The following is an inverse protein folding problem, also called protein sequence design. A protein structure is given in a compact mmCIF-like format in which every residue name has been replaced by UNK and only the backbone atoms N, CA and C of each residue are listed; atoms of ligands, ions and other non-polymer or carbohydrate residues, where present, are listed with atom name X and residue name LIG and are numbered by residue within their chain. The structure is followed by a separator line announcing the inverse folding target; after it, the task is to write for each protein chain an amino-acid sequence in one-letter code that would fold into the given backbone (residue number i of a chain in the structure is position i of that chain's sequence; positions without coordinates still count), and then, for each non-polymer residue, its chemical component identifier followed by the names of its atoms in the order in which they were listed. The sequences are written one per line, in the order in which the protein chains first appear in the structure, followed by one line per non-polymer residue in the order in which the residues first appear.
data_IF_454159601363
#
_entry.id   IF_454159601363
#
_cell.length_a   1.000
_cell.length_b   1.000
_cell.length_c   1.000
_cell.angle_alpha   90.00
_cell.angle_beta   90.00
_cell.angle_gamma   90.00
#
_symmetry.space_group_name_H-M   'P 1'
#
loop_
_entity.id
_entity.type
_entity.pdbx_description
1 polymer ?
#
# COMPACT_ATOMS: atom_id res chain seq x y z
N UNK A 1 -1.70 11.61 -13.72
CA UNK A 1 -0.64 11.58 -12.15
C UNK A 1 -1.91 12.40 -11.72
N UNK A 2 -2.56 13.52 -11.97
CA UNK A 2 -3.59 14.55 -11.96
C UNK A 2 -5.25 13.91 -11.37
N UNK A 3 -5.40 12.44 -11.98
CA UNK A 3 -6.57 12.08 -11.78
C UNK A 3 -6.96 11.02 -10.39
N UNK A 4 -5.08 11.20 -9.79
CA UNK A 4 -5.07 10.04 -8.48
C UNK A 4 -4.79 11.12 -7.50
N UNK A 5 -4.61 12.27 -7.82
CA UNK A 5 -4.64 13.14 -6.99
C UNK A 5 -6.31 13.52 -6.01
N UNK A 6 -7.15 13.36 -6.94
CA UNK A 6 -8.36 13.20 -5.89
C UNK A 6 -8.61 12.52 -5.21
N UNK A 7 -7.94 11.31 -4.98
CA UNK A 7 -8.17 10.39 -3.70
C UNK A 7 -6.91 11.30 -2.82
N UNK A 8 -6.02 11.88 -2.36
CA UNK A 8 -5.18 12.37 -1.51
C UNK A 8 -5.72 13.00 -0.56
N UNK A 9 -6.58 13.85 -0.24
CA UNK A 9 -7.39 14.19 0.53
C UNK A 9 -7.83 13.00 1.34
N UNK A 10 -8.39 12.17 0.69
CA UNK A 10 -9.81 11.38 1.30
C UNK A 10 -8.47 10.09 1.96
N UNK A 11 -7.19 9.71 1.03
CA UNK A 11 -6.02 9.37 1.70
C UNK A 11 -5.45 9.47 3.26
N UNK A 12 -5.31 10.88 3.45
CA UNK A 12 -4.82 11.80 4.57
C UNK A 12 -6.00 11.62 5.64
N UNK A 13 -7.50 11.83 5.44
CA UNK A 13 -7.95 11.46 6.12
C UNK A 13 -8.29 9.89 6.67
N UNK A 14 -8.26 9.24 5.59
CA UNK A 14 -7.85 7.72 6.52
C UNK A 14 -6.77 7.43 7.41
N UNK A 15 -5.79 7.78 7.30
CA UNK A 15 -4.31 8.11 7.90
C UNK A 15 -5.00 8.85 9.50
N UNK A 16 -5.23 10.40 9.41
CA UNK A 16 -5.80 10.59 10.60
C UNK A 16 -6.36 10.13 11.56
N UNK A 17 -7.21 8.97 11.09
CA UNK A 17 -7.83 7.99 11.46
C UNK A 17 -7.12 6.77 12.63
N UNK A 18 -5.72 6.35 11.78
CA UNK A 18 -5.15 5.32 12.24
C UNK A 18 -4.69 5.62 13.63
N UNK A 19 -4.22 4.90 14.44
CA UNK A 19 -3.55 4.52 15.96
C UNK A 19 -2.31 5.27 15.41
N UNK A 20 -1.65 5.77 16.25
CA UNK A 20 -0.29 6.31 15.92
C UNK A 20 0.74 5.38 16.14
N UNK A 21 0.80 4.78 17.07
CA UNK A 21 1.13 3.29 17.35
C UNK A 21 1.15 2.71 16.28
N UNK A 22 2.20 2.69 15.21
CA UNK A 22 2.73 1.82 14.30
C UNK A 22 2.33 0.57 14.37
N UNK A 23 2.58 -0.21 15.46
CA UNK A 23 2.89 -1.70 15.56
C UNK A 23 0.82 -1.80 15.74
N UNK A 24 0.30 -1.32 15.85
CA UNK A 24 -1.45 -1.45 15.28
C UNK A 24 -1.88 -0.97 14.15
N UNK A 25 -1.29 -0.35 13.66
CA UNK A 25 -1.62 0.45 12.18
C UNK A 25 -1.48 -0.89 11.02
N UNK A 26 -0.86 -1.86 11.47
CA UNK A 26 -1.23 -3.16 10.47
C UNK A 26 -2.47 -3.41 10.34
N UNK A 27 -3.50 -3.81 11.07
CA UNK A 27 -4.53 -4.31 11.44
C UNK A 27 -5.59 -3.74 11.12
N UNK A 28 -5.51 -2.21 10.94
CA UNK A 28 -6.44 -1.40 10.53
C UNK A 28 -6.33 -1.24 9.07
N UNK A 29 -5.08 -1.25 8.05
CA UNK A 29 -4.72 -0.82 7.19
C UNK A 29 -5.06 -2.10 6.33
N UNK A 30 -4.79 -3.35 7.10
CA UNK A 30 -5.62 -4.36 6.52
C UNK A 30 -7.13 -4.82 6.35
N UNK A 31 -7.98 -4.34 7.38
CA UNK A 31 -9.18 -4.03 7.30
C UNK A 31 -9.72 -3.43 6.05
N UNK A 32 -8.96 -1.86 5.79
CA UNK A 32 -9.47 -1.04 5.21
C UNK A 32 -9.18 -1.21 3.16
N UNK A 33 -7.94 -2.06 3.11
CA UNK A 33 -7.58 -2.57 1.74
C UNK A 33 -8.75 -3.96 1.79
N UNK A 34 -9.10 -4.62 3.00
CA UNK A 34 -9.87 -6.13 2.61
C UNK A 34 -11.47 -5.38 2.22
N UNK A 35 -11.63 -3.99 2.57
CA UNK A 35 -13.12 -3.57 2.79
C UNK A 35 -12.94 -2.75 1.06
N UNK A 36 -12.18 -2.30 0.74
CA UNK A 36 -12.02 -1.66 -0.52
C UNK A 36 -12.05 -3.26 -1.55
N UNK A 37 -11.57 -3.96 -1.66
CA UNK A 37 -11.58 -5.19 -2.45
C UNK A 37 -12.74 -5.62 -2.17
N UNK A 38 -13.33 -6.11 -1.25
CA UNK A 38 -14.87 -6.72 -1.12
C UNK A 38 -15.79 -5.22 -1.97
N UNK A 39 -15.62 -4.19 -1.71
CA UNK A 39 -16.96 -2.96 -2.55
C UNK A 39 -16.20 -3.01 -3.94
N UNK A 40 -14.92 -3.54 -4.14
CA UNK A 40 -14.94 -3.29 -5.84
C UNK A 40 -15.51 -4.68 -6.64
N UNK A 41 -14.92 -5.53 -5.71
CA UNK A 41 -14.80 -7.29 -6.32
C UNK A 41 -15.57 -8.06 -6.48
N UNK A 42 -16.80 -8.09 -6.63
CA UNK A 42 -18.07 -9.21 -6.69
C UNK A 42 -17.21 -11.23 -6.64
N UNK A 43 -18.04 -11.46 -5.68
CA UNK A 43 -17.84 -12.78 -5.41
C UNK A 43 -18.26 -13.56 -6.67
N UNK A 44 -16.17 -13.80 -7.19
CA UNK A 44 -15.86 -14.66 -8.67
C UNK A 44 -14.61 -14.84 -8.50
N UNK A 45 -14.10 -16.21 -8.79
CA UNK A 45 -12.91 -16.92 -8.93
C UNK A 45 -12.03 -15.70 -9.80
N UNK A 46 -12.60 -15.21 -10.72
CA UNK A 46 -11.58 -14.55 -11.51
C UNK A 46 -11.52 -12.87 -10.78
N UNK A 47 -12.40 -12.50 -9.97
CA UNK A 47 -12.39 -10.95 -9.43
C UNK A 47 -11.09 -11.27 -8.41
N UNK A 48 -11.12 -12.16 -7.75
CA UNK A 48 -10.37 -12.52 -6.61
C UNK A 48 -8.80 -12.88 -7.43
N UNK A 49 -8.18 -13.36 -8.09
CA UNK A 49 -7.90 -13.85 -8.75
C UNK A 49 -6.71 -12.31 -9.26
N UNK A 50 -7.91 -11.26 -9.97
CA UNK A 50 -7.61 -10.23 -10.06
C UNK A 50 -6.97 -9.41 -8.93
N UNK A 51 -7.79 -9.40 -7.88
CA UNK A 51 -7.70 -8.73 -6.56
C UNK A 51 -6.15 -9.05 -6.47
N UNK A 52 -5.79 -10.25 -5.82
CA UNK A 52 -4.99 -10.70 -5.51
C UNK A 52 -3.46 -10.71 -6.34
N UNK A 53 -3.90 -10.44 -7.82
CA UNK A 53 -2.58 -9.62 -8.69
C UNK A 53 -2.44 -8.39 -8.65
N UNK A 54 -3.65 -7.60 -8.36
CA UNK A 54 -3.36 -5.94 -8.03
C UNK A 54 -2.55 -5.94 -6.94
N UNK A 55 -2.57 -6.77 -5.72
CA UNK A 55 -1.97 -6.40 -4.44
C UNK A 55 -0.76 -7.04 -4.91
N UNK A 56 -0.38 -7.89 -5.72
CA UNK A 56 1.09 -8.73 -5.66
C UNK A 56 1.68 -7.21 -7.11
N UNK A 57 1.05 -6.49 -7.69
CA UNK A 57 1.90 -5.31 -8.30
C UNK A 57 1.82 -4.71 -7.21
N UNK A 58 1.13 -3.89 -6.33
CA UNK A 58 1.30 -2.85 -5.69
C UNK A 58 2.55 -3.20 -4.32
N UNK A 59 2.59 -4.10 -4.19
CA UNK A 59 3.84 -4.44 -3.33
C UNK A 59 5.11 -4.54 -4.24
N UNK A 60 5.13 -5.30 -5.09
CA UNK A 60 6.01 -4.99 -6.24
C UNK A 60 6.89 -3.37 -6.38
N UNK A 61 5.85 -2.56 -6.60
CA UNK A 61 5.40 -1.37 -7.11
C UNK A 61 6.20 -0.44 -5.88
N UNK A 62 5.90 -0.52 -4.62
CA UNK A 62 6.47 0.20 -3.43
C UNK A 62 7.78 -0.69 -3.52
N UNK A 63 7.83 -1.52 -3.51
CA UNK A 63 9.76 -1.83 -3.28
C UNK A 63 10.16 -1.06 -4.19
N UNK A 64 9.76 -1.26 -5.59
CA UNK A 64 10.84 -0.15 -6.65
C UNK A 64 11.05 1.02 -6.48
N UNK A 65 9.93 2.02 -5.66
CA UNK A 65 10.15 3.27 -5.86
C UNK A 65 10.09 3.63 -4.46
N UNK A 66 9.92 2.85 -3.72
CA UNK A 66 10.29 3.78 -2.16
C UNK A 66 11.53 3.02 -1.31
N UNK A 67 11.66 1.53 -1.44
CA UNK A 67 12.24 0.26 -0.98
C UNK A 67 13.61 0.55 -1.20
N UNK A 68 14.22 0.51 -2.24
CA UNK A 68 14.86 0.50 -3.29
C UNK A 68 15.93 1.36 -3.30
N UNK A 69 15.18 2.76 -3.39
CA UNK A 69 16.18 4.34 -2.89
C UNK A 69 16.24 4.00 -2.03
N UNK A 70 15.85 4.17 -0.77
CA UNK A 70 16.32 3.75 0.18
C UNK A 70 17.69 2.68 0.76
N UNK A 71 17.18 1.48 0.46
CA UNK A 71 18.06 0.71 0.60
C UNK A 71 19.44 1.14 -0.18
N UNK A 72 19.26 1.88 -1.89
CA UNK A 72 20.86 2.14 -1.96
C UNK A 72 21.57 3.70 -1.57
N UNK A 73 20.57 4.15 -0.77
CA UNK A 73 21.08 5.69 0.07
C UNK A 73 21.51 5.07 1.34
N UNK A 74 21.16 3.88 2.09
CA UNK A 74 21.45 3.37 3.57
C UNK A 74 23.03 2.56 3.35
N UNK A 75 22.91 1.96 1.96
CA UNK A 75 24.24 1.33 1.00
C UNK A 75 25.29 2.32 1.26
N UNK A 76 25.11 3.87 0.66
CA UNK A 76 26.23 4.13 0.37
C UNK A 76 26.67 5.21 1.58
N UNK A 77 25.64 5.25 2.97
CA UNK A 77 26.10 5.81 3.66
C UNK A 77 26.92 4.74 4.99
N UNK A 78 26.86 3.25 4.78
CA UNK A 78 27.58 2.40 5.74
C UNK A 78 28.59 1.79 5.06
N UNK A 79 28.70 2.50 3.49
CA UNK A 79 30.05 1.96 3.10
C UNK A 79 29.93 0.50 2.46
N UNK A 80 29.41 0.11 2.64
CA UNK A 80 29.10 -1.91 2.34
C UNK A 80 29.11 -2.39 1.11
N UNK A 81 30.35 -3.17 0.85
CA UNK A 81 30.04 -4.68 0.58
C UNK A 81 31.11 -5.39 1.70
#
# INVERSE_FOLDING_TARGET
MEERKRYDQLIEEIISRLPEDVSKVDGHLNYVVTKMLKLVYKPRYFNYNRAVGLLECVKLEFYRVVVSPYEDEKRSETGEV
#
